data_IF_133474301213
#
_entry.id   IF_133474301213
#
_cell.length_a   1.000
_cell.length_b   1.000
_cell.length_c   1.000
_cell.angle_alpha   90.00
_cell.angle_beta   90.00
_cell.angle_gamma   90.00
#
_symmetry.space_group_name_H-M   'P 1'
#
loop_
_entity.id
_entity.type
_entity.pdbx_description
1 polymer ?
#
# COMPACT_ATOMS: atom_id res chain seq x y z
N UNK A 1 -54.23 24.35 28.66
CA UNK A 1 -53.64 23.49 27.43
C UNK A 1 -52.73 23.33 26.47
N UNK A 2 -52.94 24.57 25.69
CA UNK A 2 -52.41 25.21 24.36
C UNK A 2 -50.62 25.36 24.74
N UNK A 3 -50.94 26.13 26.02
CA UNK A 3 -49.02 26.63 25.95
C UNK A 3 -48.29 25.14 26.80
N UNK A 4 -49.33 24.56 27.50
CA UNK A 4 -48.25 23.26 27.78
C UNK A 4 -47.69 22.32 26.69
N UNK A 5 -48.63 22.06 25.92
CA UNK A 5 -48.44 20.95 24.81
C UNK A 5 -47.35 21.35 23.50
N UNK A 6 -47.51 23.30 23.82
CA UNK A 6 -46.31 23.51 23.19
C UNK A 6 -44.79 23.35 23.23
N UNK A 7 -44.75 23.43 24.95
CA UNK A 7 -43.31 22.93 25.76
C UNK A 7 -43.50 21.46 25.62
N UNK A 8 -44.13 20.69 25.24
CA UNK A 8 -44.17 19.37 24.95
C UNK A 8 -43.85 19.20 23.59
N UNK A 9 -44.34 19.65 22.54
CA UNK A 9 -43.69 19.67 21.54
C UNK A 9 -42.30 20.41 21.07
N UNK A 10 -41.60 21.72 21.93
CA UNK A 10 -40.53 22.18 21.55
C UNK A 10 -39.52 21.26 22.32
N UNK A 11 -39.62 20.28 23.41
CA UNK A 11 -38.69 19.76 24.67
C UNK A 11 -38.69 18.43 23.23
N UNK A 12 -40.03 17.98 22.92
CA UNK A 12 -39.33 16.50 22.31
C UNK A 12 -38.59 17.01 20.52
N UNK A 13 -38.45 18.01 20.75
CA UNK A 13 -38.13 18.12 18.88
C UNK A 13 -36.78 18.66 19.13
N UNK A 14 -36.43 18.96 20.35
CA UNK A 14 -34.89 19.16 20.72
C UNK A 14 -34.20 17.97 20.93
N UNK A 15 -34.72 16.89 22.37
CA UNK A 15 -34.49 15.49 22.04
C UNK A 15 -33.88 15.00 20.43
N UNK A 16 -35.09 14.91 19.43
CA UNK A 16 -34.53 14.53 17.73
C UNK A 16 -33.41 15.45 17.50
N UNK A 17 -33.21 16.20 17.36
CA UNK A 17 -32.08 17.04 17.06
C UNK A 17 -30.90 15.99 17.75
N UNK A 18 -30.94 16.10 19.10
CA UNK A 18 -29.81 15.22 19.79
C UNK A 18 -29.01 13.69 19.14
N UNK A 19 -30.28 13.14 18.89
CA UNK A 19 -30.29 11.58 18.24
C UNK A 19 -29.69 11.91 17.04
N UNK A 20 -29.50 12.56 16.51
CA UNK A 20 -28.71 13.05 14.61
C UNK A 20 -27.61 13.22 14.84
N UNK A 21 -26.94 14.01 16.10
CA UNK A 21 -25.59 14.44 15.90
C UNK A 21 -24.67 13.11 16.37
N UNK A 22 -24.68 12.37 16.86
CA UNK A 22 -24.08 10.69 16.68
C UNK A 22 -23.58 10.08 15.37
N UNK A 23 -23.06 10.64 14.82
CA UNK A 23 -22.11 10.28 13.62
C UNK A 23 -20.96 9.90 14.20
N UNK A 24 -20.81 9.27 14.59
CA UNK A 24 -19.60 8.45 14.82
C UNK A 24 -18.37 8.40 14.01
N UNK A 25 -17.79 9.41 12.98
CA UNK A 25 -16.81 8.80 12.77
C UNK A 25 -16.11 8.26 13.24
N UNK A 26 -16.03 6.93 12.32
CA UNK A 26 -15.15 5.24 12.65
C UNK A 26 -13.21 5.85 12.10
N UNK A 27 -12.97 6.52 13.68
CA UNK A 27 -11.47 7.11 13.08
C UNK A 27 -10.92 6.06 12.06
N UNK A 28 -10.70 6.02 11.04
CA UNK A 28 -10.20 4.88 10.41
C UNK A 28 -9.03 5.13 10.51
N UNK A 29 -7.82 4.06 10.98
CA UNK A 29 -6.29 4.04 11.37
C UNK A 29 -6.11 4.25 9.77
N UNK A 30 -5.10 5.25 9.54
CA UNK A 30 -4.34 5.53 8.53
C UNK A 30 -3.99 4.27 8.14
N UNK A 31 -4.12 4.01 6.43
CA UNK A 31 -3.64 2.69 5.90
C UNK A 31 -1.95 2.76 6.38
N UNK A 32 -1.94 1.46 6.45
CA UNK A 32 -0.74 0.98 6.10
C UNK A 32 0.21 0.97 4.66
N UNK A 33 0.99 1.97 4.69
CA UNK A 33 1.68 2.30 3.20
C UNK A 33 2.97 1.07 3.30
N UNK A 34 2.91 0.39 1.90
CA UNK A 34 3.93 -0.56 1.71
C UNK A 34 4.57 0.45 0.61
N UNK A 35 5.78 0.78 0.46
CA UNK A 35 6.51 1.40 -0.59
C UNK A 35 6.98 0.50 -1.67
N UNK A 36 6.56 0.75 -2.73
CA UNK A 36 7.23 -0.12 -3.92
C UNK A 36 8.42 0.59 -4.84
N UNK A 37 9.20 -0.04 -5.11
CA UNK A 37 10.57 0.92 -6.26
C UNK A 37 10.56 -0.16 -7.70
N UNK A 38 10.14 0.36 -8.81
CA UNK A 38 10.37 -0.26 -9.71
C UNK A 38 10.52 0.98 -11.05
N UNK A 39 11.03 -0.16 -12.04
CA UNK A 39 11.45 1.18 -13.30
C UNK A 39 10.28 1.06 -14.48
N UNK A 40 8.85 0.74 -13.96
CA UNK A 40 7.69 0.96 -15.28
C UNK A 40 7.06 2.19 -15.17
N UNK A 41 7.53 3.37 -13.95
CA UNK A 41 6.34 4.17 -13.86
C UNK A 41 6.18 5.47 -14.37
N UNK A 42 7.60 5.23 -14.90
CA UNK A 42 7.59 6.31 -16.40
C UNK A 42 7.10 6.04 -17.80
N UNK A 43 6.67 5.11 -17.75
CA UNK A 43 5.55 4.45 -18.76
C UNK A 43 4.31 5.20 -19.16
N UNK A 44 4.44 5.60 -20.27
CA UNK A 44 2.60 6.09 -20.59
C UNK A 44 1.71 5.03 -20.33
N UNK A 45 1.69 4.08 -20.45
CA UNK A 45 1.19 2.79 -19.92
C UNK A 45 2.01 1.45 -18.89
N UNK A 46 1.77 1.69 -18.34
CA UNK A 46 2.27 0.15 -16.68
C UNK A 46 1.50 -0.40 -16.34
N UNK A 47 0.97 -1.73 -16.75
CA UNK A 47 0.35 -2.78 -16.36
C UNK A 47 0.37 -3.02 -15.04
N UNK A 48 2.03 -2.76 -14.33
CA UNK A 48 1.91 -2.91 -13.33
C UNK A 48 1.17 -1.68 -12.26
N UNK A 49 1.36 -0.06 -12.84
CA UNK A 49 0.85 0.48 -11.90
C UNK A 49 -0.72 0.31 -12.04
N UNK A 50 -0.93 -0.24 -12.98
CA UNK A 50 -2.71 -0.42 -13.36
C UNK A 50 -3.25 -1.74 -12.10
N UNK A 51 -2.34 -2.45 -12.21
CA UNK A 51 -2.36 -3.59 -11.16
C UNK A 51 -2.35 -3.07 -9.51
N UNK A 52 -1.53 -2.16 -9.29
CA UNK A 52 -1.48 -1.41 -7.90
C UNK A 52 -2.47 -0.50 -7.95
N UNK A 53 -3.16 0.12 -9.20
CA UNK A 53 -4.07 1.17 -8.82
C UNK A 53 -5.53 0.12 -8.68
N UNK A 54 -5.57 -0.36 -9.24
CA UNK A 54 -6.81 -1.40 -8.97
C UNK A 54 -6.35 -2.43 -7.47
N UNK A 55 -5.68 -2.92 -6.99
CA UNK A 55 -5.24 -2.84 -5.51
C UNK A 55 -5.60 -2.73 -4.56
N UNK A 56 -5.01 -1.16 -4.23
CA UNK A 56 -5.60 0.25 -3.71
C UNK A 56 -6.53 0.20 -3.85
N UNK A 57 -7.81 0.18 -4.60
CA UNK A 57 -9.25 0.29 -4.64
C UNK A 57 -10.36 -0.83 -4.26
N UNK A 58 -9.78 -2.00 -4.25
CA UNK A 58 -10.39 -2.78 -3.84
C UNK A 58 -9.40 -3.62 -2.81
N UNK A 59 -8.85 -4.54 -2.65
CA UNK A 59 -8.18 -5.52 -1.47
C UNK A 59 -7.51 -4.54 -0.32
N UNK A 60 -6.54 -3.41 -1.28
CA UNK A 60 -5.58 -2.67 -0.21
C UNK A 60 -6.74 -1.33 0.56
N UNK A 61 -8.10 -1.23 -0.04
CA UNK A 61 -9.13 -0.11 0.94
C UNK A 61 -9.77 -1.41 1.56
N UNK A 62 -10.05 -2.26 1.61
CA UNK A 62 -10.24 -3.77 2.76
C UNK A 62 -10.05 -3.80 4.11
N UNK A 63 -8.32 -3.43 3.26
CA UNK A 63 -7.57 -4.12 4.48
C UNK A 63 -7.22 -3.14 5.07
N UNK A 64 -7.17 -2.55 4.38
CA UNK A 64 -6.68 -0.71 5.18
C UNK A 64 -5.23 -0.65 4.73
N UNK A 65 -4.55 -1.20 3.64
CA UNK A 65 -3.57 -1.18 3.04
C UNK A 65 -3.02 -0.34 1.50
N UNK A 66 -2.08 -0.02 1.43
CA UNK A 66 -1.61 1.29 0.12
C UNK A 66 -0.51 0.87 -0.13
N UNK A 67 -0.23 0.40 -1.35
CA UNK A 67 0.86 0.40 -2.19
C UNK A 67 1.20 1.84 -2.49
N UNK A 68 2.56 2.29 -2.36
CA UNK A 68 2.64 3.62 -2.77
C UNK A 68 3.80 3.13 -3.77
N UNK A 69 3.98 3.97 -4.87
CA UNK A 69 4.90 3.61 -6.01
C UNK A 69 6.07 4.81 -5.64
N UNK A 70 7.21 4.68 -6.07
CA UNK A 70 8.43 5.38 -5.78
C UNK A 70 9.13 5.13 -7.31
N UNK A 71 9.29 5.94 -8.17
CA UNK A 71 9.55 6.41 -9.47
C UNK A 71 11.07 6.57 -9.41
N UNK A 72 11.42 5.37 -9.96
CA UNK A 72 13.02 4.95 -10.58
C UNK A 72 12.92 5.12 -11.92
N UNK A 73 13.69 5.66 -12.56
CA UNK A 73 13.95 6.04 -14.26
C UNK A 73 14.44 4.51 -14.63
N UNK A 74 15.45 4.31 -13.94
CA UNK A 74 15.86 3.07 -15.11
C UNK A 74 16.44 1.86 -13.90
N UNK A 75 16.98 0.41 -14.43
CA UNK A 75 17.29 -0.41 -14.07
C UNK A 75 18.51 -0.34 -13.02
N UNK A 76 19.70 1.01 -13.70
CA UNK A 76 20.72 0.77 -12.97
C UNK A 76 20.81 1.85 -11.81
N UNK A 77 20.02 2.84 -12.07
CA UNK A 77 18.84 4.26 -11.07
C UNK A 77 18.88 3.11 -10.00
N UNK A 78 17.83 2.09 -10.12
CA UNK A 78 16.98 1.40 -8.80
C UNK A 78 18.13 0.53 -7.52
N UNK A 79 19.07 -0.15 -8.55
CA UNK A 79 20.56 -0.96 -8.69
C UNK A 79 21.27 -0.25 -7.47
N UNK A 80 21.50 0.96 -7.82
CA UNK A 80 22.41 2.13 -7.34
C UNK A 80 21.27 2.68 -5.70
N UNK A 81 20.15 3.25 -6.02
CA UNK A 81 19.26 3.68 -4.65
C UNK A 81 19.06 2.57 -3.82
N UNK A 82 18.87 1.62 -4.55
CA UNK A 82 19.09 0.15 -3.52
C UNK A 82 19.80 -0.24 -2.50
N UNK A 83 21.12 -0.31 -3.72
CA UNK A 83 22.36 -0.55 -2.34
C UNK A 83 22.60 0.46 -1.83
N UNK A 84 22.64 2.31 -2.36
CA UNK A 84 23.04 3.01 -1.04
C UNK A 84 21.64 3.01 0.35
N UNK A 85 20.35 2.80 -0.25
CA UNK A 85 19.59 2.49 1.27
C UNK A 85 19.83 1.64 1.67
N UNK A 86 20.56 0.56 1.27
CA UNK A 86 20.68 -0.53 2.54
C UNK A 86 22.16 -0.81 3.07
N UNK A 87 22.91 0.28 2.32
CA UNK A 87 24.21 0.62 3.38
C UNK A 87 24.05 2.06 3.86
N UNK A 88 22.94 2.58 3.79
CA UNK A 88 22.31 3.98 4.66
C UNK A 88 23.80 4.44 4.24
N UNK A 89 23.78 4.87 3.18
CA UNK A 89 24.73 6.17 1.97
C UNK A 89 24.56 7.40 2.81
N UNK A 90 25.11 8.21 2.91
CA UNK A 90 24.81 9.80 3.13
C UNK A 90 23.69 10.19 2.27
N UNK A 91 22.00 11.11 2.62
CA UNK A 91 21.77 11.06 1.51
C UNK A 91 20.97 9.87 0.99
N UNK A 92 20.97 8.99 1.07
CA UNK A 92 20.04 8.09 0.38
C UNK A 92 18.83 7.61 0.84
N UNK A 93 17.92 7.59 0.55
CA UNK A 93 16.50 7.65 1.00
C UNK A 93 16.32 6.06 1.79
N UNK A 94 15.31 5.68 2.59
CA UNK A 94 14.56 4.78 3.52
C UNK A 94 14.84 3.52 2.07
N UNK A 95 15.53 2.20 2.79
CA UNK A 95 14.94 1.30 2.24
C UNK A 95 13.38 0.86 1.67
N UNK A 96 13.28 0.88 0.31
CA UNK A 96 11.45 0.68 0.53
C UNK A 96 11.19 -0.55 1.32
N UNK A 97 9.79 -1.10 0.97
CA UNK A 97 9.44 -2.25 1.82
C UNK A 97 9.32 -3.54 0.51
N UNK A 98 9.54 -3.10 -0.86
CA UNK A 98 9.49 -4.08 -1.92
C UNK A 98 10.49 -3.21 -3.17
N UNK A 99 11.17 -3.86 -3.77
CA UNK A 99 11.57 -3.11 -5.34
C UNK A 99 11.36 -4.44 -6.17
N UNK A 100 11.86 -3.76 -7.36
CA UNK A 100 11.77 -4.89 -8.44
C UNK A 100 12.87 -4.67 -9.06
N UNK A 101 14.06 -5.71 -9.16
CA UNK A 101 15.18 -5.57 -9.71
C UNK A 101 15.95 -6.86 -10.22
N UNK A 102 17.12 -6.00 -10.73
CA UNK A 102 17.89 -7.88 -10.93
C UNK A 102 18.51 -8.77 -9.74
N UNK A 103 18.97 -10.25 -9.58
CA UNK A 103 19.32 -10.74 -8.68
C UNK A 103 20.44 -10.18 -8.53
N UNK A 104 21.81 -9.11 -9.33
CA UNK A 104 22.66 -8.67 -8.85
C UNK A 104 22.16 -7.88 -8.04
N UNK A 105 21.22 -7.17 -7.54
CA UNK A 105 21.24 -5.94 -6.10
C UNK A 105 20.86 -6.46 -5.42
N UNK A 106 20.41 -7.73 -5.09
CA UNK A 106 20.21 -8.36 -3.56
C UNK A 106 22.01 -8.99 -3.87
N UNK A 107 22.03 -9.56 -4.00
CA UNK A 107 23.65 -10.85 -4.14
C UNK A 107 24.84 -9.21 -3.79
N UNK A 108 24.72 -8.26 -4.16
CA UNK A 108 25.29 -7.08 -3.54
C UNK A 108 24.67 -6.29 -2.44
N UNK A 109 23.91 -6.86 -1.97
CA UNK A 109 23.37 -5.90 -0.49
C UNK A 109 23.84 -6.54 0.65
N UNK A 110 24.24 -5.93 1.97
CA UNK A 110 24.66 -6.38 2.96
C UNK A 110 24.60 -7.51 3.57
N UNK A 111 24.83 -8.54 4.55
CA UNK A 111 24.93 -9.57 4.67
C UNK A 111 23.08 -9.91 5.50
N UNK A 112 23.46 -8.48 6.39
CA UNK A 112 22.57 -7.81 7.66
C UNK A 112 21.24 -7.63 6.89
N UNK A 113 21.20 -7.31 5.67
CA UNK A 113 19.46 -6.87 4.92
C UNK A 113 18.66 -8.18 5.33
N UNK A 114 17.71 -7.81 6.25
CA UNK A 114 16.83 -8.67 6.40
C UNK A 114 15.49 -8.16 4.84
N UNK A 115 15.81 -10.01 4.69
CA UNK A 115 14.62 -10.20 3.12
C UNK A 115 13.51 -10.86 3.48
N UNK A 116 12.64 -10.77 3.28
CA UNK A 116 11.60 -12.07 3.54
C UNK A 116 11.61 -13.06 2.63
N UNK A 117 11.58 -13.67 2.97
CA UNK A 117 11.61 -15.72 2.23
C UNK A 117 10.29 -15.74 2.02
N UNK A 118 10.09 -15.96 0.39
CA UNK A 118 8.67 -16.12 0.07
C UNK A 118 8.10 -17.58 0.59
N UNK A 119 9.36 -18.46 0.75
CA UNK A 119 8.95 -20.06 1.31
C UNK A 119 8.21 -20.40 2.50
N UNK A 120 8.42 -18.75 3.68
CA UNK A 120 7.82 -18.81 4.41
C UNK A 120 6.05 -18.23 4.53
N UNK A 121 5.86 -17.64 3.33
CA UNK A 121 4.20 -17.41 3.27
C UNK A 121 3.39 -18.10 2.06
N UNK A 122 4.03 -18.44 1.32
CA UNK A 122 3.46 -19.38 0.21
C UNK A 122 4.28 -20.60 -0.10
N UNK A 123 3.14 -21.57 -0.64
CA UNK A 123 3.48 -22.92 -0.74
C UNK A 123 4.13 -23.03 -2.13
N UNK A 124 4.91 -24.25 -2.51
CA UNK A 124 5.94 -24.62 -3.76
C UNK A 124 5.10 -24.64 -4.94
N UNK A 125 3.76 -24.93 -4.82
CA UNK A 125 2.72 -24.96 -5.69
C UNK A 125 2.62 -23.59 -6.20
N UNK A 126 2.01 -23.03 -5.25
CA UNK A 126 1.85 -21.21 -5.56
C UNK A 126 3.01 -20.53 -6.48
N UNK A 127 4.15 -20.67 -5.66
CA UNK A 127 5.30 -20.26 -6.26
C UNK A 127 5.60 -20.59 -7.65
N UNK A 128 5.13 -22.08 -7.95
CA UNK A 128 5.38 -22.60 -9.20
C UNK A 128 4.17 -21.97 -10.31
N UNK A 129 3.09 -21.85 -9.74
CA UNK A 129 2.48 -21.28 -10.43
C UNK A 129 2.19 -20.05 -11.04
N UNK A 130 3.45 -19.04 -10.11
CA UNK A 130 3.60 -17.43 -10.36
C UNK A 130 4.64 -17.70 -11.40
N UNK A 131 5.45 -18.73 -11.27
CA UNK A 131 6.68 -18.67 -12.36
C UNK A 131 6.38 -19.33 -13.91
N UNK A 132 5.61 -20.44 -13.72
CA UNK A 132 5.07 -20.88 -15.15
C UNK A 132 4.17 -19.76 -15.85
N UNK A 133 3.50 -19.28 -14.73
CA UNK A 133 2.51 -18.08 -15.45
C UNK A 133 3.37 -17.37 -16.59
N UNK A 134 4.59 -16.75 -15.71
CA UNK A 134 5.06 -15.74 -16.09
C UNK A 134 5.87 -16.46 -17.79
N UNK A 135 5.57 -17.72 -17.77
CA UNK A 135 6.58 -18.29 -19.11
C UNK A 135 5.52 -18.42 -20.12
N UNK A 136 4.58 -18.77 -19.70
CA UNK A 136 3.16 -19.39 -21.06
C UNK A 136 2.83 -18.11 -21.28
N UNK A 137 2.84 -17.04 -21.05
CA UNK A 137 2.67 -15.42 -21.39
C UNK A 137 2.88 -15.14 -22.67
N UNK A 138 4.00 -15.69 -23.69
CA UNK A 138 5.10 -15.07 -24.60
C UNK A 138 3.90 -16.15 -25.66
#
# INVERSE_FOLDING_TARGET
>A
MRSVMKRICLSLAVIAVLIFTGCGQKKTKDPITVTLWHVYGGQTESPLNDLIDQFNETIGKEENIRVQVGSVTNTNTIHENVLASAFGDPGASELPDMFVSYPKTVLAMPDDTELVDYYDYFTEEELKHCINSAYDSK
#
